data_IF_850160478685
#
_entry.id   IF_850160478685
#
_cell.length_a   1.000
_cell.length_b   1.000
_cell.length_c   1.000
_cell.angle_alpha   90.00
_cell.angle_beta   90.00
_cell.angle_gamma   90.00
#
_symmetry.space_group_name_H-M   'P 1'
#
loop_
_entity.id
_entity.type
_entity.pdbx_description
1 polymer ?
#
# COMPACT_ATOMS: atom_id res chain seq x y z
N UNK A 1 10.67 -7.29 33.05
CA UNK A 1 10.48 -5.94 31.90
C UNK A 1 10.43 -5.88 30.35
N UNK A 2 9.51 -5.73 29.67
CA UNK A 2 8.88 -6.14 28.82
C UNK A 2 9.86 -5.60 27.38
N UNK A 3 10.90 -5.94 26.63
CA UNK A 3 11.43 -5.81 25.49
C UNK A 3 10.36 -6.63 24.57
N UNK A 4 9.50 -5.56 23.11
CA UNK A 4 9.11 -6.24 22.51
C UNK A 4 8.23 -5.53 21.57
N UNK A 5 6.96 -6.20 21.32
CA UNK A 5 5.95 -5.14 20.39
C UNK A 5 4.95 -5.69 20.26
N UNK A 6 3.66 -5.40 20.07
CA UNK A 6 2.17 -5.52 19.68
C UNK A 6 1.97 -4.41 18.51
N UNK A 7 0.57 -5.68 18.17
CA UNK A 7 0.07 -5.11 16.81
C UNK A 7 -1.26 -3.94 17.19
N UNK A 8 -1.46 -3.50 16.66
CA UNK A 8 -2.80 -2.10 16.76
C UNK A 8 -3.96 -1.84 15.43
N UNK A 9 -4.41 -1.76 15.69
CA UNK A 9 -5.17 -1.22 14.11
C UNK A 9 -5.02 -1.77 12.86
N UNK A 10 -4.63 -0.86 12.32
CA UNK A 10 -4.22 -1.33 10.70
C UNK A 10 -2.66 -1.82 10.65
N UNK A 11 -2.02 -0.58 10.30
CA UNK A 11 -0.19 -1.36 10.26
C UNK A 11 0.17 -0.85 11.40
N UNK A 12 -0.12 -0.28 12.87
CA UNK A 12 0.63 0.20 13.89
C UNK A 12 0.92 -0.96 14.22
N UNK A 13 2.42 -0.93 14.86
CA UNK A 13 2.76 -1.35 15.94
C UNK A 13 3.57 -0.58 16.65
N UNK A 14 3.33 -0.68 18.23
CA UNK A 14 4.14 -0.55 19.28
C UNK A 14 5.37 -1.33 19.85
N UNK A 15 6.53 -0.60 19.81
CA UNK A 15 7.59 -1.34 20.08
C UNK A 15 7.39 -0.29 21.94
N UNK A 16 8.55 -1.42 22.59
CA UNK A 16 8.49 -1.42 24.25
C UNK A 16 10.21 -1.69 24.36
N UNK A 17 10.12 -0.81 25.18
CA UNK A 17 11.84 -0.98 25.58
C UNK A 17 11.42 -0.66 27.60
N UNK A 18 11.72 -1.85 28.53
CA UNK A 18 11.39 -1.53 30.28
C UNK A 18 9.96 -1.35 30.21
N UNK A 19 8.67 -1.94 29.47
CA UNK A 19 7.38 -1.43 29.38
C UNK A 19 7.39 -0.52 29.19
N UNK A 20 7.99 0.43 28.56
CA UNK A 20 7.87 2.22 28.12
C UNK A 20 7.58 2.10 26.70
N UNK A 21 6.35 2.58 26.21
CA UNK A 21 6.20 2.54 24.59
C UNK A 21 7.29 3.49 24.21
N UNK A 22 7.96 3.37 23.22
CA UNK A 22 9.34 3.75 22.59
C UNK A 22 9.12 4.67 20.79
N UNK A 23 8.22 3.79 20.39
CA UNK A 23 7.62 3.83 18.96
C UNK A 23 6.42 3.11 18.24
N UNK A 24 6.21 4.20 17.81
CA UNK A 24 4.36 3.56 17.46
C UNK A 24 4.58 3.98 15.85
N UNK A 25 4.20 2.65 15.03
CA UNK A 25 4.34 3.45 13.74
C UNK A 25 2.67 3.14 12.99
N UNK A 26 2.20 4.13 12.07
CA UNK A 26 1.54 4.23 10.98
C UNK A 26 -0.14 4.26 11.70
N UNK A 27 0.44 5.76 12.89
CA UNK A 27 -1.39 5.51 14.00
C UNK A 27 -2.40 5.92 13.10
N UNK A 28 -3.31 5.16 12.68
CA UNK A 28 -4.68 5.10 12.11
C UNK A 28 -5.38 4.75 13.69
N UNK A 29 -6.18 5.82 14.69
CA UNK A 29 -6.43 6.21 15.67
C UNK A 29 -8.09 5.42 15.63
N UNK A 30 -8.76 6.15 15.12
CA UNK A 30 -9.77 5.97 14.73
C UNK A 30 -10.81 6.91 13.21
N UNK A 31 -11.97 6.94 13.23
CA UNK A 31 -12.52 7.62 12.01
C UNK A 31 -12.16 6.65 10.64
N UNK A 32 -12.38 7.27 9.35
CA UNK A 32 -12.33 6.58 8.39
C UNK A 32 -11.06 6.52 7.15
N UNK A 33 -10.71 6.07 6.11
CA UNK A 33 -9.51 6.63 5.29
C UNK A 33 -10.35 6.07 3.60
N UNK A 34 -9.37 6.91 3.06
CA UNK A 34 -10.17 6.72 1.46
C UNK A 34 -11.42 7.13 1.19
N UNK A 35 -11.98 8.44 1.08
CA UNK A 35 -13.24 9.00 1.41
C UNK A 35 -14.33 8.20 1.84
N UNK A 36 -14.30 7.80 3.06
CA UNK A 36 -14.82 7.16 3.88
C UNK A 36 -15.31 5.52 3.82
N UNK A 37 -14.08 4.99 2.67
CA UNK A 37 -14.64 3.98 2.45
C UNK A 37 -14.04 2.75 3.23
N UNK A 38 -12.79 3.30 4.11
CA UNK A 38 -12.49 2.16 5.23
C UNK A 38 -12.29 2.17 6.38
N UNK A 39 -12.70 1.40 7.02
CA UNK A 39 -12.79 1.85 8.97
C UNK A 39 -12.11 0.73 9.61
N UNK A 40 -11.17 0.88 10.22
CA UNK A 40 -10.81 -0.23 11.22
C UNK A 40 -11.96 -1.40 11.34
N UNK A 41 -11.17 -2.84 11.26
CA UNK A 41 -12.08 -3.81 11.77
C UNK A 41 -12.06 -4.02 13.13
N UNK A 42 -11.56 -3.21 13.87
CA UNK A 42 -11.89 -3.40 15.34
C UNK A 42 -11.37 -1.89 16.16
N UNK A 43 -12.22 -0.93 17.19
CA UNK A 43 -11.52 -0.16 17.70
C UNK A 43 -10.51 -0.14 18.58
N UNK A 44 -9.73 0.64 18.93
CA UNK A 44 -8.59 0.66 19.67
C UNK A 44 -9.18 0.59 20.73
N UNK A 45 -8.96 0.06 21.87
CA UNK A 45 -9.10 0.07 23.25
C UNK A 45 -8.26 1.08 24.23
N UNK A 46 -8.51 1.54 25.21
CA UNK A 46 -8.45 3.30 25.86
C UNK A 46 -6.94 2.28 25.88
N UNK A 47 -6.37 1.60 26.66
CA UNK A 47 -4.85 1.03 26.57
C UNK A 47 -3.94 1.02 25.61
N UNK A 48 -4.72 0.95 24.00
CA UNK A 48 -3.65 0.73 22.66
C UNK A 48 -3.93 2.18 22.16
N UNK A 49 -5.07 3.20 22.98
CA UNK A 49 -4.54 4.34 22.32
C UNK A 49 -3.51 5.36 23.34
N UNK A 50 -3.65 4.90 24.47
CA UNK A 50 -2.76 5.57 25.62
C UNK A 50 -1.28 4.75 25.24
N UNK A 51 -0.96 3.65 24.92
CA UNK A 51 0.30 3.38 24.07
C UNK A 51 0.76 4.31 23.10
N UNK A 52 0.39 4.51 22.22
CA UNK A 52 0.35 5.36 20.98
C UNK A 52 0.66 6.57 21.68
N UNK A 53 -0.24 7.06 22.65
CA UNK A 53 0.15 8.73 23.10
C UNK A 53 1.48 8.25 24.14
N UNK A 54 1.74 7.37 24.69
CA UNK A 54 3.22 7.49 25.31
C UNK A 54 4.18 7.03 24.93
N UNK A 55 4.22 6.61 23.19
CA UNK A 55 5.60 6.33 22.58
C UNK A 55 6.22 7.45 22.26
N UNK A 56 7.51 7.63 22.39
CA UNK A 56 8.39 9.37 21.76
C UNK A 56 8.41 9.27 20.61
N UNK A 57 8.46 8.38 20.23
CA UNK A 57 8.55 8.26 18.37
C UNK A 57 7.39 7.94 17.62
N UNK A 58 6.74 8.52 16.50
CA UNK A 58 5.94 8.69 15.89
C UNK A 58 6.79 8.21 14.01
N UNK A 59 6.55 6.74 13.87
CA UNK A 59 7.27 6.52 12.26
C UNK A 59 6.02 6.63 11.30
N UNK A 60 5.90 7.56 10.42
CA UNK A 60 5.77 7.39 8.87
C UNK A 60 6.08 7.02 8.37
N UNK A 61 5.17 5.38 7.23
CA UNK A 61 6.09 4.77 6.23
C UNK A 61 5.63 5.84 4.81
N UNK A 62 4.67 6.22 4.57
CA UNK A 62 4.56 6.51 3.40
C UNK A 62 2.70 7.68 3.84
N UNK A 63 2.39 8.47 2.38
CA UNK A 63 1.60 9.37 2.31
C UNK A 63 -0.36 8.70 2.21
N UNK A 64 0.07 7.44 2.30
CA UNK A 64 -1.69 6.97 1.97
C UNK A 64 -2.52 7.36 3.19
N UNK A 65 -3.80 7.29 3.40
CA UNK A 65 -4.39 8.04 4.63
C UNK A 65 -4.53 6.81 5.88
N UNK A 66 -4.66 5.71 5.05
CA UNK A 66 -4.36 4.32 6.65
C UNK A 66 -2.99 4.42 7.17
N UNK A 67 -1.73 4.75 6.38
CA UNK A 67 -0.91 5.06 7.03
C UNK A 67 -0.31 6.86 8.09
N UNK A 68 -0.56 7.69 6.93
CA UNK A 68 -0.55 8.92 7.59
C UNK A 68 -2.21 9.46 7.82
N UNK A 69 -3.11 8.91 8.80
CA UNK A 69 -4.18 9.58 8.95
C UNK A 69 -3.78 10.82 10.05
N UNK A 70 -4.22 12.22 9.12
CA UNK A 70 -3.95 13.20 9.49
C UNK A 70 -5.46 13.57 10.91
N UNK A 71 -6.40 13.26 11.13
CA UNK A 71 -7.17 13.09 12.07
C UNK A 71 -6.42 12.54 13.68
N UNK A 72 -5.53 11.23 13.04
CA UNK A 72 -5.07 10.71 14.42
C UNK A 72 -3.98 11.59 14.71
N UNK A 73 -3.12 12.31 13.87
CA UNK A 73 -2.04 12.55 14.43
C UNK A 73 -2.25 13.86 15.11
N UNK A 74 -3.40 14.31 14.50
CA UNK A 74 -4.04 15.90 15.35
C UNK A 74 -4.35 15.45 16.69
N UNK A 75 -4.55 14.05 16.88
CA UNK A 75 -4.99 14.11 18.37
C UNK A 75 -3.82 13.45 19.31
N UNK A 76 -2.52 12.99 18.59
CA UNK A 76 -1.44 13.07 19.54
C UNK A 76 -0.68 14.72 20.06
N UNK A 77 -0.18 14.13 21.53
CA UNK A 77 0.79 15.29 21.65
C UNK A 77 1.84 15.79 21.09
N UNK A 78 1.63 17.11 20.84
CA UNK A 78 3.06 17.54 19.92
C UNK A 78 4.38 17.42 20.09
N UNK A 79 4.73 16.83 21.47
CA UNK A 79 6.21 16.60 22.06
C UNK A 79 7.01 15.74 21.56
N UNK A 80 5.89 15.08 20.85
CA UNK A 80 6.77 13.55 19.96
C UNK A 80 7.76 14.09 18.80
N UNK A 81 8.64 13.20 18.04
CA UNK A 81 9.36 13.19 17.04
C UNK A 81 8.99 12.04 16.04
N UNK A 82 8.41 12.51 14.70
CA UNK A 82 8.07 12.09 13.98
C UNK A 82 9.36 11.82 13.03
N UNK A 83 9.21 10.77 12.87
CA UNK A 83 10.05 9.63 11.92
C UNK A 83 9.82 9.39 10.58
N UNK A 84 10.45 10.66 9.57
CA UNK A 84 9.89 9.64 8.26
C UNK A 84 11.12 8.86 7.45
N UNK A 85 10.93 8.49 5.73
CA UNK A 85 12.09 8.26 5.26
C UNK A 85 12.18 9.41 4.68
N UNK A 86 13.59 9.44 3.85
CA UNK A 86 13.89 10.88 2.65
C UNK A 86 13.30 10.18 1.67
N UNK A 87 11.73 10.87 1.65
CA UNK A 87 11.44 10.81 0.30
C UNK A 87 11.63 12.13 -0.47
N UNK A 88 11.45 11.55 -2.07
CA UNK A 88 11.81 11.97 -2.77
C UNK A 88 11.12 13.61 -2.68
N UNK A 89 10.13 14.18 -2.50
CA UNK A 89 9.32 15.32 -2.31
C UNK A 89 9.11 15.36 -1.06
N UNK A 90 9.33 16.74 -0.29
CA UNK A 90 9.25 17.13 1.38
C UNK A 90 7.85 17.65 2.00
N UNK A 91 6.86 17.38 1.04
CA UNK A 91 5.22 17.29 1.65
C UNK A 91 4.73 17.20 2.60
N UNK A 92 4.89 15.83 2.72
CA UNK A 92 5.19 14.78 3.58
C UNK A 92 5.40 15.34 5.30
N UNK A 93 6.86 15.72 5.06
CA UNK A 93 7.29 16.89 5.89
C UNK A 93 7.24 17.88 6.57
N UNK A 94 6.85 18.49 5.45
CA UNK A 94 6.30 20.14 5.69
C UNK A 94 4.89 19.75 6.15
N UNK A 95 4.01 18.73 5.66
CA UNK A 95 2.49 19.06 6.29
C UNK A 95 2.62 18.73 7.77
N UNK A 96 3.88 17.55 8.44
CA UNK A 96 3.43 17.53 9.68
C UNK A 96 4.18 18.20 10.38
N UNK A 97 4.85 19.14 9.85
CA UNK A 97 5.81 19.83 10.83
C UNK A 97 4.77 20.95 11.08
N UNK A 98 4.07 21.32 9.85
CA UNK A 98 2.80 22.26 9.76
C UNK A 98 1.52 22.02 10.96
N UNK A 99 1.61 20.55 11.02
CA UNK A 99 0.81 20.41 12.61
C UNK A 99 1.33 20.31 13.67
N UNK A 100 2.67 20.43 13.92
CA UNK A 100 3.18 21.07 15.43
C UNK A 100 4.22 20.02 15.71
N UNK A 101 4.42 19.20 14.88
CA UNK A 101 5.15 18.04 15.18
C UNK A 101 6.56 18.76 15.04
N UNK A 102 7.91 18.04 15.91
CA UNK A 102 9.40 17.83 15.36
C UNK A 102 9.30 16.56 14.44
N UNK A 103 9.68 17.07 12.95
CA UNK A 103 10.03 16.22 12.25
C UNK A 103 11.38 15.71 12.11
N UNK A 104 11.79 14.34 12.47
CA UNK A 104 13.02 13.93 11.65
C UNK A 104 13.19 13.25 10.39
N UNK A 105 14.01 13.23 9.67
CA UNK A 105 14.28 12.26 8.38
C UNK A 105 15.22 11.36 8.45
N UNK A 106 14.95 10.24 8.16
CA UNK A 106 15.95 9.48 8.75
C UNK A 106 17.17 9.18 7.34
N UNK A 107 18.19 9.13 7.64
CA UNK A 107 19.37 9.07 6.60
C UNK A 107 19.46 7.39 5.94
N UNK A 108 19.33 7.25 4.80
CA UNK A 108 18.86 5.76 4.48
C UNK A 108 20.13 4.78 4.99
N UNK A 109 20.00 3.50 5.25
CA UNK A 109 20.15 2.27 5.79
C UNK A 109 21.60 2.93 6.77
N UNK A 110 21.03 4.03 8.08
CA UNK A 110 22.01 4.76 9.09
C UNK A 110 20.72 3.55 10.13
N UNK A 111 21.54 3.44 11.25
CA UNK A 111 20.53 2.96 12.52
C UNK A 111 20.78 4.62 13.40
N UNK A 112 19.40 5.04 13.95
CA UNK A 112 18.63 5.81 14.62
C UNK A 112 18.76 4.94 16.49
N UNK A 113 19.37 5.43 17.24
CA UNK A 113 19.25 4.84 18.54
C UNK A 113 17.94 5.72 19.05
N UNK A 114 16.85 4.71 19.30
CA UNK A 114 15.22 5.28 20.21
C UNK A 114 15.66 5.23 21.65
N UNK A 115 15.63 4.18 21.90
CA UNK A 115 16.26 3.82 23.78
C UNK A 115 17.30 2.79 24.22
N UNK A 116 17.47 2.69 25.09
CA UNK A 116 19.01 1.60 25.10
C UNK A 116 19.17 0.71 24.46
N UNK A 117 17.86 -0.32 23.97
CA UNK A 117 17.64 -1.47 23.83
C UNK A 117 17.07 -1.07 22.34
N UNK A 118 16.78 -0.25 21.94
CA UNK A 118 15.98 -0.22 20.63
C UNK A 118 16.35 0.73 19.79
N UNK A 119 16.41 0.90 18.40
CA UNK A 119 17.29 0.99 17.55
C UNK A 119 16.61 0.98 16.48
N UNK A 120 16.66 2.10 15.44
CA UNK A 120 15.27 1.89 14.35
C UNK A 120 16.39 1.82 13.23
N UNK A 121 16.26 1.96 11.69
CA UNK A 121 16.83 2.03 10.66
C UNK A 121 15.62 1.94 9.59
N UNK A 122 15.62 3.25 8.49
CA UNK A 122 15.15 3.38 7.59
C UNK A 122 16.03 2.99 6.05
N UNK A 123 15.31 1.98 5.11
CA UNK A 123 15.06 2.09 3.77
C UNK A 123 13.86 2.78 2.78
N UNK A 124 14.08 3.87 2.68
CA UNK A 124 13.67 4.61 1.50
C UNK A 124 14.18 4.12 0.12
N UNK A 125 13.05 4.06 -0.55
CA UNK A 125 12.88 3.27 -2.05
C UNK A 125 12.06 3.67 -3.12
N UNK A 126 12.07 3.54 -4.15
CA UNK A 126 11.59 4.59 -5.59
C UNK A 126 9.67 4.22 -5.53
N UNK A 127 9.62 3.70 -4.26
CA UNK A 127 7.69 3.22 -4.49
C UNK A 127 7.29 4.04 -3.79
N UNK A 128 8.44 4.82 -3.04
CA UNK A 128 7.86 5.89 -2.11
C UNK A 128 7.18 5.36 -0.51
N UNK A 129 7.77 4.37 -0.37
CA UNK A 129 6.99 3.12 0.68
C UNK A 129 7.98 3.15 1.64
N UNK A 130 8.16 4.17 3.03
CA UNK A 130 9.69 3.70 3.80
C UNK A 130 9.23 2.25 4.52
N UNK A 131 10.47 1.26 4.28
CA UNK A 131 10.31 0.14 5.08
C UNK A 131 11.66 0.29 6.27
N UNK A 132 10.72 0.09 7.68
CA UNK A 132 11.12 0.49 8.91
C UNK A 132 11.94 -1.10 9.08
N UNK A 133 13.48 -0.97 9.40
CA UNK A 133 14.08 -2.22 10.48
C UNK A 133 14.09 -1.78 11.87
N UNK A 134 13.92 -2.35 12.70
CA UNK A 134 13.85 -2.43 14.44
C UNK A 134 14.97 -3.49 14.62
N UNK A 135 15.33 -2.88 15.26
CA UNK A 135 16.76 -3.86 16.17
C UNK A 135 16.44 -3.48 17.70
N UNK A 136 15.67 -4.66 18.59
CA UNK A 136 15.11 -4.59 19.55
C UNK A 136 16.18 -5.93 20.81
N UNK A 137 16.87 -5.16 21.27
CA UNK A 137 17.61 -6.60 21.95
C UNK A 137 18.66 -7.06 20.70
N UNK A 138 18.99 -8.45 21.19
CA UNK A 138 19.62 -9.21 19.99
C UNK A 138 18.21 -9.84 18.89
N UNK A 139 17.08 -9.35 18.76
CA UNK A 139 15.73 -9.54 17.84
C UNK A 139 16.17 -8.61 16.43
N UNK A 140 15.60 -9.00 15.50
CA UNK A 140 15.12 -8.04 13.86
C UNK A 140 13.73 -7.73 13.80
N UNK A 141 13.58 -6.65 14.12
CA UNK A 141 11.75 -7.00 13.06
C UNK A 141 11.72 -6.21 11.81
N UNK A 142 11.37 -6.21 11.02
CA UNK A 142 11.43 -5.36 9.65
C UNK A 142 10.28 -5.54 9.38
N UNK A 143 9.52 -4.16 9.26
CA UNK A 143 8.39 -3.83 9.02
C UNK A 143 8.08 -3.52 7.57
N UNK A 144 7.66 -4.02 6.48
CA UNK A 144 7.53 -3.87 5.52
C UNK A 144 6.19 -2.91 4.96
N UNK A 145 5.34 -3.07 6.18
CA UNK A 145 3.63 -2.29 5.80
C UNK A 145 3.32 -3.24 4.15
N UNK A 146 3.12 -1.82 3.34
CA UNK A 146 2.36 -1.64 2.11
C UNK A 146 3.86 -2.25 1.09
N UNK A 147 4.91 -1.81 1.50
CA UNK A 147 6.44 -1.52 0.89
C UNK A 147 6.77 -2.78 0.12
N UNK A 148 6.52 -2.70 -1.59
CA UNK A 148 7.40 -3.72 -1.89
C UNK A 148 8.86 -3.65 -1.45
N UNK A 149 9.57 -4.93 -2.20
CA UNK A 149 10.98 -4.66 -1.57
C UNK A 149 12.01 -3.95 -2.29
N UNK A 150 11.36 -2.99 -3.55
CA UNK A 150 12.16 -2.39 -4.30
C UNK A 150 13.63 -2.37 -4.24
N UNK A 151 14.27 -3.63 -4.84
CA UNK A 151 15.73 -3.80 -4.63
C UNK A 151 16.24 -3.66 -3.14
N UNK A 152 15.81 -4.11 -2.39
CA UNK A 152 15.94 -3.89 -0.91
C UNK A 152 16.38 -5.37 -0.55
N UNK A 153 16.02 -6.41 -1.24
CA UNK A 153 15.95 -7.92 -1.23
C UNK A 153 17.44 -8.32 -0.40
N UNK A 154 18.44 -8.36 -1.48
CA UNK A 154 19.32 -8.43 -0.61
C UNK A 154 20.00 -7.72 0.02
N UNK A 155 19.80 -6.59 0.52
CA UNK A 155 20.46 -6.36 2.28
C UNK A 155 19.84 -6.87 2.89
N UNK A 156 18.34 -6.86 2.98
CA UNK A 156 17.33 -7.51 4.08
C UNK A 156 17.64 -8.86 4.34
N UNK A 157 18.44 -9.74 3.41
CA UNK A 157 18.40 -11.21 3.49
C UNK A 157 19.58 -10.95 4.56
N UNK A 158 20.64 -10.27 3.62
CA UNK A 158 21.93 -10.45 4.28
C UNK A 158 22.05 -9.87 6.11
N UNK A 159 21.17 -8.59 6.48
CA UNK A 159 20.70 -8.50 7.27
C UNK A 159 20.25 -9.21 8.39
N UNK A 160 19.19 -9.80 7.69
CA UNK A 160 18.23 -11.01 8.92
C UNK A 160 19.21 -11.83 8.88
N UNK A 161 20.27 -12.55 8.29
CA UNK A 161 21.47 -14.02 8.67
C UNK A 161 22.06 -13.39 9.67
N UNK A 162 22.11 -12.13 10.00
CA UNK A 162 23.49 -12.05 11.04
C UNK A 162 22.38 -12.16 12.45
N UNK A 163 20.89 -12.52 12.37
CA UNK A 163 20.16 -12.95 14.30
C UNK A 163 20.13 -13.88 13.18
N UNK A 164 19.55 -14.71 14.61
CA UNK A 164 19.00 -15.90 14.72
C UNK A 164 17.31 -15.92 14.02
N UNK A 165 17.10 -17.44 13.40
CA UNK A 165 16.19 -16.64 12.77
C UNK A 165 14.95 -17.16 13.30
N UNK A 166 14.64 -17.85 15.10
CA UNK A 166 13.42 -17.50 15.80
C UNK A 166 13.57 -16.04 16.27
N UNK A 167 14.37 -15.01 16.34
CA UNK A 167 14.68 -13.92 16.63
C UNK A 167 14.23 -12.98 15.09
N UNK A 168 13.78 -13.14 14.10
CA UNK A 168 13.75 -12.38 13.13
C UNK A 168 12.48 -12.17 12.82
N UNK A 169 11.46 -11.52 12.45
CA UNK A 169 10.25 -11.17 12.65
C UNK A 169 9.82 -10.00 11.10
N UNK A 170 9.17 -10.50 10.27
CA UNK A 170 8.94 -9.43 9.19
C UNK A 170 6.92 -9.16 9.29
N UNK A 171 6.82 -7.91 9.49
CA UNK A 171 5.60 -7.57 9.59
C UNK A 171 5.32 -6.91 8.15
N UNK A 172 4.00 -7.27 7.76
CA UNK A 172 3.83 -6.66 6.34
C UNK A 172 2.51 -7.14 5.52
N UNK A 173 1.64 -6.52 4.79
CA UNK A 173 0.16 -6.81 4.65
C UNK A 173 -0.09 -8.40 4.51
N UNK A 174 -0.53 -8.94 5.21
CA UNK A 174 -1.38 -10.45 4.75
C UNK A 174 -1.51 -10.54 3.25
N UNK A 175 -1.67 -9.69 2.39
CA UNK A 175 -1.09 -9.47 0.80
C UNK A 175 -2.14 -7.84 0.13
N UNK A 176 -1.72 -7.48 -1.01
CA UNK A 176 -2.72 -6.93 -1.49
C UNK A 176 -4.22 -7.08 -1.42
N UNK A 177 -4.80 -6.51 -0.38
CA UNK A 177 -6.02 -6.53 0.17
C UNK A 177 -7.11 -6.67 -0.98
N UNK A 178 -8.07 -6.11 -0.78
CA UNK A 178 -9.14 -5.98 -1.79
C UNK A 178 -8.80 -4.53 -2.89
N UNK A 179 -7.67 -4.16 -2.40
CA UNK A 179 -7.37 -2.74 -3.16
C UNK A 179 -7.80 -2.68 -4.84
N UNK A 180 -8.42 -1.42 -5.22
CA UNK A 180 -7.94 -1.42 -6.69
C UNK A 180 -8.79 -2.95 -7.51
N UNK A 181 -10.42 -3.20 -7.34
CA UNK A 181 -11.08 -4.53 -7.69
C UNK A 181 -11.76 -3.69 -8.27
N UNK A 182 -12.36 -2.59 -8.88
CA UNK A 182 -13.68 -1.88 -9.00
C UNK A 182 -13.41 -1.92 -10.94
N UNK A 183 -13.14 -3.22 -11.53
CA UNK A 183 -13.06 -2.69 -12.96
C UNK A 183 -14.49 -3.24 -13.33
N UNK A 184 -14.87 -2.33 -14.53
CA UNK A 184 -15.74 -3.05 -15.17
C UNK A 184 -15.89 -3.24 -16.07
N UNK A 185 -16.64 -3.91 -17.36
CA UNK A 185 -16.56 -4.40 -18.74
C UNK A 185 -17.16 -2.74 -19.14
N UNK A 186 -17.49 -3.44 -20.80
CA UNK A 186 -18.45 -1.83 -21.60
C UNK A 186 -19.95 -2.06 -20.87
N UNK A 187 -20.17 -2.97 -20.26
CA UNK A 187 -21.42 -3.27 -19.70
C UNK A 187 -22.09 -2.84 -18.02
N UNK A 188 -20.55 -2.13 -17.91
CA UNK A 188 -20.58 -2.01 -16.51
C UNK A 188 -20.82 -3.35 -15.45
N UNK A 189 -20.09 -4.92 -15.90
CA UNK A 189 -19.94 -5.57 -15.20
C UNK A 189 -19.21 -5.83 -14.30
N UNK A 190 -18.99 -6.18 -13.33
CA UNK A 190 -17.45 -6.51 -12.80
C UNK A 190 -16.86 -7.49 -13.12
N UNK A 191 -15.48 -7.19 -13.41
CA UNK A 191 -14.21 -8.03 -14.01
C UNK A 191 -13.30 -8.70 -13.10
N UNK A 192 -14.06 -9.12 -12.11
CA UNK A 192 -13.13 -9.50 -10.63
C UNK A 192 -12.47 -11.26 -10.73
N UNK A 193 -11.66 -11.51 -10.02
CA UNK A 193 -11.82 -13.06 -9.79
C UNK A 193 -12.34 -13.24 -8.72
N UNK A 194 -12.75 -15.00 -8.89
CA UNK A 194 -13.54 -15.01 -7.38
C UNK A 194 -12.38 -14.84 -6.18
N UNK A 195 -12.75 -14.45 -5.03
CA UNK A 195 -12.38 -14.03 -3.82
C UNK A 195 -11.27 -15.58 -3.15
N UNK A 196 -11.58 -16.40 -3.50
CA UNK A 196 -10.81 -17.78 -2.90
C UNK A 196 -9.76 -17.39 -4.13
N UNK A 197 -9.77 -17.73 -5.36
CA UNK A 197 -9.10 -17.81 -5.94
C UNK A 197 -7.68 -16.79 -5.85
N UNK A 198 -7.98 -15.46 -5.90
CA UNK A 198 -7.58 -14.39 -5.48
C UNK A 198 -6.66 -14.62 -4.35
N UNK A 199 -7.18 -14.55 -3.11
CA UNK A 199 -6.99 -14.87 -1.93
C UNK A 199 -5.53 -15.42 -1.88
N UNK A 200 -5.48 -17.11 -1.82
CA UNK A 200 -4.89 -18.14 -2.39
C UNK A 200 -3.55 -17.50 -2.84
N UNK A 201 -4.26 -16.96 -3.80
CA UNK A 201 -2.72 -16.66 -4.42
C UNK A 201 -1.66 -15.36 -3.75
N UNK A 202 -2.41 -14.95 -3.86
CA UNK A 202 -2.19 -13.27 -2.75
C UNK A 202 -1.28 -14.28 -1.32
N UNK A 203 -1.63 -14.81 -0.70
CA UNK A 203 -1.00 -15.49 0.66
C UNK A 203 0.44 -16.39 -0.09
N UNK A 204 0.08 -16.87 -0.80
CA UNK A 204 1.34 -17.44 -1.41
C UNK A 204 2.11 -16.63 -1.89
N UNK A 205 2.29 -15.57 -2.22
CA UNK A 205 3.27 -14.65 -2.68
C UNK A 205 3.76 -13.92 -1.30
N UNK A 206 3.08 -13.68 -0.57
CA UNK A 206 3.28 -12.97 0.46
C UNK A 206 4.27 -14.14 1.82
N UNK A 207 4.14 -15.66 1.69
CA UNK A 207 4.67 -16.20 2.72
C UNK A 207 6.15 -16.67 1.47
N UNK A 208 5.63 -17.03 -0.11
CA UNK A 208 7.57 -16.69 -0.49
C UNK A 208 8.20 -15.40 -0.08
N UNK A 209 7.78 -14.49 -0.09
CA UNK A 209 8.20 -12.85 -0.12
C UNK A 209 9.43 -13.42 1.26
N UNK A 210 8.40 -13.87 2.08
CA UNK A 210 9.22 -14.19 3.47
C UNK A 210 10.15 -15.04 3.78
N UNK A 211 9.91 -16.18 3.60
CA UNK A 211 10.83 -17.47 2.71
C UNK A 211 11.89 -16.86 2.17
N UNK A 212 11.69 -15.75 0.89
CA UNK A 212 12.90 -15.67 0.35
C UNK A 212 13.90 -14.31 1.55
N UNK A 213 13.27 -13.84 2.12
CA UNK A 213 13.82 -12.91 3.04
C UNK A 213 14.62 -14.29 4.04
N UNK A 214 14.33 -14.78 4.34
CA UNK A 214 14.71 -16.14 5.40
C UNK A 214 14.39 -15.71 6.86
N UNK A 215 13.53 -14.88 7.07
CA UNK A 215 13.08 -15.05 8.61
C UNK A 215 12.07 -16.05 8.97
N UNK A 216 12.27 -16.13 10.81
CA UNK A 216 11.73 -17.15 11.48
C UNK A 216 9.99 -17.20 11.61
N UNK A 217 9.67 -15.73 11.46
CA UNK A 217 8.38 -14.84 12.02
C UNK A 217 7.92 -14.36 10.88
N UNK A 218 6.56 -14.62 10.32
CA UNK A 218 6.07 -13.46 9.53
C UNK A 218 4.78 -13.05 10.64
N UNK A 219 4.57 -11.30 10.99
CA UNK A 219 3.32 -10.95 11.59
C UNK A 219 2.54 -10.51 10.76
N UNK A 220 1.38 -10.59 10.83
CA UNK A 220 0.26 -9.93 9.94
C UNK A 220 -0.23 -8.40 10.68
N UNK A 221 0.21 -7.53 9.64
CA UNK A 221 0.16 -6.35 9.46
C UNK A 221 -0.67 -5.85 8.36
N UNK A 222 -0.92 -4.38 8.38
CA UNK A 222 -1.68 -3.36 7.44
C UNK A 222 -2.48 -3.59 6.68
N UNK A 223 -3.51 -4.74 6.82
CA UNK A 223 -4.56 -5.37 6.65
C UNK A 223 -5.99 -5.42 7.25
N UNK A 224 -5.70 -4.51 8.49
CA UNK A 224 -6.89 -4.77 9.39
C UNK A 224 -8.03 -3.75 9.58
N UNK A 225 -8.37 -4.07 7.94
CA UNK A 225 -9.53 -2.68 8.20
C UNK A 225 -10.82 -3.44 7.37
N UNK A 226 -11.80 -2.90 7.05
CA UNK A 226 -13.17 -3.22 6.37
C UNK A 226 -13.76 -1.97 5.96
N UNK A 227 -14.54 -2.44 4.72
CA UNK A 227 -15.21 -1.64 3.65
C UNK A 227 -16.71 -1.27 4.37
N UNK A 228 -16.35 0.31 4.44
CA UNK A 228 -18.05 0.56 5.02
C UNK A 228 -19.06 1.86 4.35
N UNK A 229 -18.36 1.95 3.20
CA UNK A 229 -18.58 2.99 2.22
C UNK A 229 -19.84 2.02 1.27
N UNK A 230 -21.63 2.61 1.51
CA UNK A 230 -21.69 1.68 0.71
C UNK A 230 -22.09 1.00 -0.46
N UNK A 231 -21.03 1.97 -1.48
CA UNK A 231 -20.55 1.41 -2.72
C UNK A 231 -19.21 1.30 -2.61
N UNK A 232 -18.39 0.64 -1.84
CA UNK A 232 -17.81 0.10 -1.31
C UNK A 232 -17.83 -1.66 -0.54
N UNK A 233 -18.72 -1.49 0.11
CA UNK A 233 -18.96 -2.74 0.57
C UNK A 233 -18.94 -4.15 0.46
N UNK A 234 -19.21 -4.29 -0.86
CA UNK A 234 -19.03 -5.10 -2.19
C UNK A 234 -17.52 -5.96 -2.26
N UNK A 235 -16.77 -5.00 -1.87
CA UNK A 235 -15.83 -5.50 -1.46
C UNK A 235 -14.65 -6.19 -0.33
N UNK A 236 -15.49 -6.60 0.79
CA UNK A 236 -15.11 -6.99 2.05
C UNK A 236 -14.83 -8.74 1.52
N UNK A 237 -15.77 -9.49 0.96
CA UNK A 237 -15.85 -10.95 0.38
C UNK A 237 -13.96 -10.88 0.11
N UNK A 238 -13.62 -10.11 -0.66
CA UNK A 238 -12.18 -9.94 -0.75
C UNK A 238 -11.14 -9.97 0.05
N UNK A 239 -11.30 -9.35 1.07
CA UNK A 239 -10.49 -9.14 2.22
C UNK A 239 -9.68 -10.45 2.61
N UNK A 240 -8.66 -10.59 3.03
CA UNK A 240 -7.86 -11.63 3.06
C UNK A 240 -7.89 -11.85 4.59
N UNK A 241 -8.25 -12.70 5.27
CA UNK A 241 -8.63 -12.71 6.91
C UNK A 241 -7.54 -13.68 7.46
N UNK A 242 -7.34 -14.03 8.85
CA UNK A 242 -6.31 -14.59 9.56
C UNK A 242 -6.79 -16.00 9.04
N UNK A 243 -8.04 -16.45 9.20
CA UNK A 243 -8.64 -17.77 8.63
C UNK A 243 -8.04 -18.43 7.17
N UNK A 244 -8.18 -17.06 5.94
CA UNK A 244 -7.71 -17.38 5.19
C UNK A 244 -5.76 -18.19 5.22
N UNK A 245 -4.88 -17.18 5.66
CA UNK A 245 -3.87 -17.15 6.22
C UNK A 245 -3.51 -18.28 6.41
N UNK A 246 -4.69 -19.35 7.53
CA UNK A 246 -4.13 -20.52 8.16
C UNK A 246 -5.04 -21.18 6.79
N UNK A 247 -5.28 -21.25 6.30
CA UNK A 247 -5.91 -22.43 5.21
C UNK A 247 -4.73 -22.28 4.71
N UNK A 248 -4.40 -20.86 3.71
CA UNK A 248 -3.59 -20.92 2.30
C UNK A 248 -2.03 -20.97 3.06
N UNK A 249 -1.81 -20.59 4.12
CA UNK A 249 0.16 -21.05 4.18
C UNK A 249 0.46 -21.99 3.94
N UNK A 250 1.87 -21.70 2.99
CA UNK A 250 2.94 -22.41 2.25
C UNK A 250 4.18 -22.98 2.84
N UNK A 251 4.52 -22.10 3.90
CA UNK A 251 5.34 -22.39 4.13
C UNK A 251 5.66 -23.18 6.11
N UNK A 252 5.49 -23.98 5.81
CA UNK A 252 5.95 -24.43 7.30
C UNK A 252 6.46 -24.32 8.26
N UNK A 253 7.50 -23.73 8.01
CA UNK A 253 8.58 -23.75 9.19
C UNK A 253 9.20 -22.35 9.11
N UNK A 254 7.84 -20.82 8.48
CA UNK A 254 7.79 -19.58 9.40
C UNK A 254 6.68 -19.60 9.95
N UNK A 255 7.20 -19.15 11.21
CA UNK A 255 6.00 -19.01 12.35
C UNK A 255 5.21 -17.97 11.95
N UNK A 256 3.70 -18.24 11.98
CA UNK A 256 2.38 -17.04 11.32
C UNK A 256 2.28 -16.49 13.08
N UNK A 257 2.33 -15.47 13.13
CA UNK A 257 2.16 -14.56 13.98
C UNK A 257 0.75 -14.01 13.91
N UNK A 258 -0.43 -13.84 14.11
CA UNK A 258 -1.66 -13.37 14.23
C UNK A 258 -1.91 -11.91 14.40
N UNK A 259 -2.66 -11.08 13.20
CA UNK A 259 -2.71 -9.53 14.47
C UNK A 259 -3.09 -9.30 15.70
N UNK A 260 -3.26 -8.19 16.02
CA UNK A 260 -3.36 -8.05 17.53
C UNK A 260 -2.97 -8.82 18.52
N UNK A 261 -2.08 -8.81 18.43
CA UNK A 261 -0.86 -9.64 19.69
C UNK A 261 0.02 -8.61 20.51
N UNK A 262 0.36 -8.75 21.29
CA UNK A 262 1.58 -8.50 22.01
C UNK A 262 3.16 -9.82 22.02
N UNK A 263 3.99 -9.21 21.20
CA UNK A 263 5.26 -9.96 20.86
C UNK A 263 6.20 -9.79 22.20
N UNK A 264 6.34 -10.73 22.87
CA UNK A 264 8.13 -11.05 23.82
C UNK A 264 9.42 -11.18 23.11
N UNK A 265 9.88 -10.52 22.46
CA UNK A 265 10.82 -10.18 22.02
C UNK A 265 12.04 -11.29 22.60
N UNK A 266 12.07 -11.18 24.11
CA UNK A 266 13.31 -11.47 25.26
C UNK A 266 13.14 -13.10 24.98
N UNK A 267 11.68 -13.57 25.11
CA UNK A 267 11.19 -15.14 25.15
C UNK A 267 10.78 -15.58 23.83
N UNK A 268 10.80 -14.83 22.65
CA UNK A 268 9.76 -15.60 21.78
C UNK A 268 8.59 -15.27 21.78
N UNK A 269 7.85 -15.54 22.87
CA UNK A 269 6.59 -15.72 23.28
C UNK A 269 5.69 -14.66 22.79
N UNK A 270 4.32 -14.88 22.42
CA UNK A 270 3.35 -14.06 22.00
C UNK A 270 2.06 -14.86 22.30
N UNK A 271 1.06 -13.66 22.46
CA UNK A 271 0.24 -14.08 23.39
C UNK A 271 -1.28 -12.89 22.28
N UNK A 272 -2.09 -13.40 22.04
CA UNK A 272 -3.43 -12.35 21.41
C UNK A 272 -3.95 -11.74 22.60
N UNK A 273 -3.97 -10.52 21.84
CA UNK A 273 -4.70 -9.70 22.76
C UNK A 273 -6.37 -10.01 22.76
N UNK A 274 -6.93 -10.32 23.72
CA UNK A 274 -8.56 -10.55 23.78
C UNK A 274 -9.21 -9.20 22.77
N UNK A 275 -9.24 -9.59 21.24
CA UNK A 275 -10.05 -7.87 20.85
C UNK A 275 -11.41 -7.73 21.29
N UNK A 276 -11.52 -5.97 21.41
CA UNK A 276 -12.61 -5.65 21.47
C UNK A 276 -13.59 -6.27 20.26
N UNK A 277 -14.71 -6.55 20.72
CA UNK A 277 -15.89 -6.90 19.84
C UNK A 277 -15.64 -5.94 18.80
N UNK A 278 -15.61 -6.46 17.99
CA UNK A 278 -16.14 -5.61 16.16
C UNK A 278 -17.49 -4.74 16.44
N UNK A 279 -16.92 -3.53 16.38
CA UNK A 279 -17.80 -2.36 16.53
C UNK A 279 -18.63 -2.64 15.54
N UNK A 280 -20.00 -3.08 15.27
CA UNK A 280 -20.85 -2.70 14.21
C UNK A 280 -20.89 -1.11 13.83
N UNK A 281 -19.30 -0.84 12.68
CA UNK A 281 -19.23 0.01 12.15
C UNK A 281 -20.34 0.33 10.80
N UNK A 282 -21.39 1.46 11.76
CA UNK A 282 -22.01 1.78 10.66
C UNK A 282 -22.14 1.99 9.40
N UNK A 283 -22.47 1.72 8.17
CA UNK A 283 -22.30 1.34 6.75
C UNK A 283 -22.37 3.38 6.86
N UNK A 284 -21.51 4.41 5.90
CA UNK A 284 -21.34 5.09 5.80
C UNK A 284 -21.84 5.55 4.23
N UNK A 285 -23.08 6.25 3.88
CA UNK A 285 -23.86 6.16 2.41
C UNK A 285 -23.02 7.62 1.91
N UNK A 286 -23.12 7.28 0.69
CA UNK A 286 -22.25 8.59 -0.24
C UNK A 286 -23.20 9.74 0.28
N UNK A 287 -23.83 10.01 0.63
CA UNK A 287 -24.84 11.79 0.94
C UNK A 287 -23.24 11.68 2.42
N UNK A 288 -23.18 10.74 3.44
CA UNK A 288 -22.64 10.86 4.63
C UNK A 288 -21.18 11.29 4.33
N UNK A 289 -20.51 10.59 3.35
CA UNK A 289 -19.26 11.19 3.01
C UNK A 289 -19.06 12.49 1.69
N UNK A 290 -20.01 12.99 1.94
CA UNK A 290 -20.72 15.03 1.23
C UNK A 290 -20.71 13.84 -0.19
N UNK A 291 -20.43 12.94 -0.75
CA UNK A 291 -20.16 12.76 -2.49
C UNK A 291 -21.94 12.12 -3.00
N UNK A 292 -22.10 12.51 -4.05
CA UNK A 292 -23.54 12.60 -4.88
C UNK A 292 -23.35 12.11 -6.32
N UNK A 293 -23.71 10.78 -6.64
CA UNK A 293 -22.72 10.04 -8.04
C UNK A 293 -23.75 10.76 -8.75
N UNK A 294 -25.02 11.56 -8.86
CA UNK A 294 -25.64 12.24 -9.50
C UNK A 294 -25.07 13.66 -9.87
N UNK A 295 -24.30 14.38 -9.34
CA UNK A 295 -23.79 15.25 -8.91
C UNK A 295 -22.78 15.53 -10.46
N UNK A 296 -22.88 16.97 -11.48
CA UNK A 296 -22.41 16.79 -12.50
C UNK A 296 -20.93 17.90 -11.94
N UNK A 297 -19.62 17.69 -12.86
CA UNK A 297 -18.96 19.25 -12.81
C UNK A 297 -19.76 20.35 -13.64
N UNK A 298 -19.47 21.48 -13.16
CA UNK A 298 -19.11 22.68 -14.03
C UNK A 298 -18.24 23.11 -14.71
N UNK A 299 -18.29 23.81 -15.76
CA UNK A 299 -17.16 24.17 -16.47
C UNK A 299 -15.53 24.21 -15.99
N UNK A 300 -15.36 24.91 -14.73
CA UNK A 300 -14.60 25.42 -14.21
C UNK A 300 -14.08 24.46 -13.46
N UNK A 301 -14.81 23.65 -12.50
CA UNK A 301 -14.27 21.68 -12.30
C UNK A 301 -13.91 21.25 -13.27
N UNK A 302 -14.26 20.52 -14.74
CA UNK A 302 -14.07 20.13 -15.69
C UNK A 302 -12.49 21.05 -16.15
N UNK A 303 -12.16 21.96 -15.85
CA UNK A 303 -10.98 22.70 -16.68
C UNK A 303 -9.77 22.27 -15.56
N UNK A 304 -10.04 22.16 -14.16
CA UNK A 304 -9.40 21.76 -13.32
C UNK A 304 -8.94 20.35 -13.20
N UNK A 305 -9.82 19.50 -13.46
CA UNK A 305 -9.59 18.08 -13.86
C UNK A 305 -8.51 17.68 -15.13
N UNK A 306 -8.85 18.40 -16.18
CA UNK A 306 -8.25 18.66 -16.95
C UNK A 306 -6.64 19.75 -17.29
N UNK A 307 -6.62 20.31 -16.14
CA UNK A 307 -5.20 20.89 -15.79
C UNK A 307 -4.37 19.78 -15.06
N UNK A 308 -5.14 18.93 -14.00
CA UNK A 308 -4.55 17.82 -13.78
C UNK A 308 -4.17 16.92 -14.48
N UNK A 309 -4.31 16.44 -14.80
CA UNK A 309 -4.49 15.13 -16.02
C UNK A 309 -3.22 16.03 -17.20
N UNK A 310 -3.08 17.02 -17.32
CA UNK A 310 -2.77 17.86 -18.67
C UNK A 310 -0.97 17.54 -17.57
N UNK A 311 -0.37 17.44 -15.71
CA UNK A 311 0.33 17.76 -16.04
C UNK A 311 1.36 16.33 -15.95
N UNK A 312 0.83 15.05 -16.24
CA UNK A 312 1.12 13.86 -15.95
C UNK A 312 1.90 13.67 -17.72
N UNK A 313 3.28 14.48 -18.31
CA UNK A 313 3.56 14.30 -19.69
C UNK A 313 3.82 12.77 -19.97
N UNK A 314 4.46 12.46 -18.76
CA UNK A 314 4.50 10.61 -19.16
C UNK A 314 3.32 9.79 -19.37
N UNK A 315 2.30 10.11 -19.31
CA UNK A 315 0.84 9.18 -19.85
C UNK A 315 0.92 9.08 -21.68
N UNK A 316 1.24 9.87 -22.15
CA UNK A 316 1.14 9.99 -23.41
C UNK A 316 2.02 8.69 -24.26
N UNK A 317 2.86 8.36 -23.46
CA UNK A 317 3.49 7.03 -23.77
C UNK A 317 2.94 5.22 -23.79
N UNK A 318 2.14 5.78 -23.18
CA UNK A 318 0.73 4.59 -22.75
C UNK A 318 -0.55 4.40 -22.86
N UNK A 319 -1.10 5.98 -23.01
CA UNK A 319 -2.41 6.25 -23.19
C UNK A 319 -2.74 7.25 -24.12
N UNK A 320 -4.24 7.12 -25.21
CA UNK A 320 -4.42 8.30 -25.54
C UNK A 320 -5.47 9.08 -25.27
N UNK A 321 -5.82 8.55 -24.47
CA UNK A 321 -7.02 9.22 -23.41
C UNK A 321 -7.38 8.61 -22.21
N UNK A 322 -8.04 9.84 -20.94
CA UNK A 322 -8.70 9.33 -20.04
C UNK A 322 -10.56 9.57 -20.56
N UNK A 323 -11.38 8.71 -19.82
CA UNK A 323 -12.62 9.07 -19.67
C UNK A 323 -13.04 9.84 -18.50
N UNK A 324 -13.31 10.64 -17.84
CA UNK A 324 -14.24 10.67 -16.81
C UNK A 324 -15.68 10.81 -17.11
N UNK A 325 -16.81 9.94 -16.19
CA UNK A 325 -17.70 9.84 -15.98
C UNK A 325 -18.49 10.29 -14.78
N UNK A 326 -18.52 11.54 -14.57
CA UNK A 326 -19.35 12.93 -13.29
C UNK A 326 -20.83 12.72 -13.72
N UNK A 327 -21.36 12.38 -12.55
CA UNK A 327 -23.07 12.77 -12.59
C UNK A 327 -23.78 12.53 -14.42
N UNK A 328 -23.31 11.13 -14.79
CA UNK A 328 -23.70 10.37 -15.80
C UNK A 328 -23.29 11.02 -17.26
N UNK A 329 -22.49 11.86 -17.14
CA UNK A 329 -22.08 13.03 -18.51
C UNK A 329 -20.42 12.01 -18.47
N UNK A 330 -20.61 11.45 -19.84
CA UNK A 330 -18.87 11.20 -20.01
C UNK A 330 -17.92 12.18 -20.29
N UNK A 331 -17.14 12.58 -20.29
CA UNK A 331 -16.19 13.54 -20.78
C UNK A 331 -14.71 13.37 -20.92
N UNK A 332 -13.97 13.34 -22.16
CA UNK A 332 -12.80 12.84 -22.42
C UNK A 332 -11.44 13.96 -22.83
N UNK A 333 -10.53 13.49 -21.97
CA UNK A 333 -9.33 14.33 -22.13
C UNK A 333 -8.30 13.33 -23.13
N UNK A 334 -7.75 14.06 -24.31
CA UNK A 334 -7.10 13.39 -25.56
C UNK A 334 -5.95 13.98 -24.60
N UNK A 335 -5.01 12.26 -24.52
CA UNK A 335 -3.68 12.48 -23.34
C UNK A 335 -2.57 12.59 -25.32
N UNK A 336 -2.94 12.13 -26.27
CA UNK A 336 -2.29 12.44 -27.43
C UNK A 336 -3.69 13.07 -28.59
N UNK A 337 -3.14 14.33 -28.40
CA UNK A 337 -4.15 14.95 -29.46
C UNK A 337 -4.65 14.07 -30.93
N UNK A 338 -3.53 14.05 -31.58
CA UNK A 338 -3.61 13.24 -32.75
C UNK A 338 -4.02 11.79 -33.09
N UNK A 339 -4.64 11.37 -31.87
CA UNK A 339 -5.25 10.00 -31.59
C UNK A 339 -6.56 10.31 -31.81
N UNK A 340 -7.04 11.50 -32.23
CA UNK A 340 -8.54 12.22 -32.21
C UNK A 340 -8.79 11.54 -33.88
N UNK A 341 -9.81 10.98 -33.88
CA UNK A 341 -10.02 10.05 -35.41
C UNK A 341 -9.65 8.71 -35.50
N UNK A 342 -8.76 8.19 -34.54
CA UNK A 342 -8.58 7.01 -35.05
C UNK A 342 -9.99 5.68 -34.27
N UNK A 343 -9.87 4.69 -34.90
CA UNK A 343 -10.96 3.82 -34.77
C UNK A 343 -10.74 3.35 -33.28
N UNK A 344 -12.19 3.60 -32.14
CA UNK A 344 -11.92 3.32 -31.27
C UNK A 344 -11.29 2.12 -30.50
N UNK A 345 -11.98 1.12 -31.36
CA UNK A 345 -10.94 -0.40 -31.16
C UNK A 345 -9.33 0.04 -31.11
N UNK A 346 -8.83 1.27 -31.22
CA UNK A 346 -7.30 1.07 -31.54
C UNK A 346 -6.71 1.91 -30.59
N UNK A 347 -7.65 2.23 -29.92
CA UNK A 347 -7.38 3.75 -29.08
C UNK A 347 -7.11 2.71 -27.46
N UNK A 348 -6.23 3.35 -26.84
CA UNK A 348 -5.47 3.16 -25.11
C UNK A 348 -6.21 4.01 -24.68
N UNK A 349 -6.96 3.77 -23.50
CA UNK A 349 -7.60 4.54 -22.47
C UNK A 349 -8.74 3.86 -21.26
N UNK A 350 -8.86 4.66 -20.37
CA UNK A 350 -9.09 4.00 -18.60
C UNK A 350 -10.16 5.22 -18.91
N UNK A 351 -11.43 4.61 -18.59
CA UNK A 351 -12.53 5.52 -18.26
C UNK A 351 -12.62 5.26 -16.92
N UNK A 352 -12.84 6.31 -15.88
CA UNK A 352 -13.28 6.50 -14.87
C UNK A 352 -14.94 6.48 -14.04
N UNK A 353 -15.44 5.77 -13.65
CA UNK A 353 -16.64 6.21 -13.43
C UNK A 353 -16.76 7.12 -11.77
N UNK A 354 -16.48 7.77 -11.18
CA UNK A 354 -16.69 8.24 -10.01
C UNK A 354 -17.52 10.03 -9.53
N UNK A 355 -17.94 9.98 -8.29
CA UNK A 355 -18.91 10.76 -7.57
C UNK A 355 -17.59 11.99 -7.79
N UNK A 356 -18.42 13.36 -7.98
CA UNK A 356 -17.91 14.87 -7.98
C UNK A 356 -17.06 14.72 -6.86
N UNK A 357 -17.32 15.38 -5.51
CA UNK A 357 -16.59 15.48 -4.74
C UNK A 357 -15.48 15.02 -4.67
N UNK A 358 -15.46 13.27 -4.23
CA UNK A 358 -14.02 12.76 -4.65
C UNK A 358 -13.00 12.97 -5.34
N UNK A 359 -13.46 12.60 -6.93
CA UNK A 359 -12.48 13.67 -7.78
C UNK A 359 -12.29 15.21 -7.39
N UNK A 360 -12.79 15.65 -6.97
CA UNK A 360 -12.42 17.45 -6.71
C UNK A 360 -11.36 17.40 -5.99
N UNK A 361 -11.79 16.45 -4.99
CA UNK A 361 -10.68 16.48 -3.25
C UNK A 361 -9.57 15.83 -3.73
N UNK A 362 -9.61 14.50 -5.02
CA UNK A 362 -8.37 13.84 -5.87
C UNK A 362 -7.51 15.51 -6.79
N UNK A 363 -8.28 15.93 -6.90
CA UNK A 363 -7.43 16.61 -8.23
C UNK A 363 -7.05 17.69 -7.09
N UNK A 364 -7.36 18.24 -6.49
CA UNK A 364 -6.68 19.34 -4.99
C UNK A 364 -5.52 19.13 -4.41
N UNK A 365 -5.38 17.64 -3.99
CA UNK A 365 -4.21 17.07 -2.85
C UNK A 365 -3.63 16.11 -4.00
N UNK A 366 -3.69 15.81 -4.99
CA UNK A 366 -2.78 15.00 -6.03
C UNK A 366 -2.62 13.38 -5.66
N UNK A 367 -3.57 12.77 -4.97
CA UNK A 367 -3.15 11.33 -4.80
C UNK A 367 -4.40 10.74 -5.55
N UNK A 368 -4.08 9.98 -6.23
CA UNK A 368 -5.24 9.44 -7.51
C UNK A 368 -6.00 8.29 -7.13
N UNK A 369 -4.61 7.43 -6.51
CA UNK A 369 -4.98 5.97 -6.37
C UNK A 369 -5.84 5.98 -4.76
N UNK A 370 -6.21 6.78 -4.18
CA UNK A 370 -7.02 6.81 -3.01
C UNK A 370 -8.19 6.45 -3.62
N UNK A 371 -8.60 7.38 -4.54
CA UNK A 371 -10.23 6.86 -5.04
C UNK A 371 -10.64 5.30 -5.87
N UNK A 372 -8.70 5.04 -6.37
CA UNK A 372 -8.87 3.63 -6.78
C UNK A 372 -9.17 2.35 -5.42
N UNK A 373 -8.09 2.90 -4.63
CA UNK A 373 -8.09 1.83 -3.67
C UNK A 373 -9.36 1.67 -2.43
N UNK A 374 -10.16 3.08 -2.51
CA UNK A 374 -11.44 2.87 -1.79
C UNK A 374 -12.55 1.99 -2.52
N UNK A 375 -12.18 1.50 -3.26
CA UNK A 375 -13.27 0.41 -4.93
C UNK A 375 -14.54 1.20 -4.83
N UNK A 376 -14.76 2.39 -4.71
CA UNK A 376 -16.14 2.99 -5.44
C UNK A 376 -15.95 3.14 -6.25
N UNK A 377 -15.13 4.02 -6.79
CA UNK A 377 -14.56 4.39 -8.07
C UNK A 377 -14.50 3.36 -8.97
N UNK A 378 -15.47 3.01 -10.09
CA UNK A 378 -15.25 1.95 -10.97
C UNK A 378 -14.51 2.49 -12.32
N UNK A 379 -13.74 1.03 -12.87
CA UNK A 379 -12.31 1.44 -13.73
C UNK A 379 -13.22 0.80 -14.71
N UNK A 380 -13.10 1.22 -16.23
CA UNK A 380 -12.63 0.94 -17.52
C UNK A 380 -11.78 0.82 -18.35
N UNK A 381 -11.28 -0.09 -18.70
CA UNK A 381 -10.31 -0.64 -19.60
C UNK A 381 -10.25 -0.95 -20.73
N UNK A 382 -9.83 0.35 -21.22
CA UNK A 382 -9.69 0.20 -23.20
C UNK A 382 -8.44 -0.05 -23.85
N UNK A 383 -8.50 -1.46 -24.05
CA UNK A 383 -6.76 -1.85 -24.70
C UNK A 383 -5.96 -1.28 -23.70
N UNK A 384 -5.84 -1.50 -22.70
CA UNK A 384 -4.87 -0.39 -21.64
C UNK A 384 -4.91 -1.08 -20.07
N UNK A 385 -3.91 -1.14 -19.18
CA UNK A 385 -4.06 -1.86 -18.20
C UNK A 385 -3.45 -0.69 -17.12
N UNK A 386 -3.96 -0.59 -15.73
CA UNK A 386 -3.46 0.16 -14.77
C UNK A 386 -1.99 0.18 -14.64
N UNK A 387 -1.56 -1.32 -14.11
CA UNK A 387 -0.32 -1.64 -13.79
C UNK A 387 0.44 -2.33 -15.53
N UNK A 388 1.89 -1.89 -15.64
CA UNK A 388 2.69 -1.15 -14.86
C UNK A 388 2.24 0.31 -15.74
N UNK A 389 1.36 1.05 -16.39
CA UNK A 389 1.85 2.29 -17.12
C UNK A 389 0.70 3.36 -16.40
N UNK A 390 -0.02 3.41 -15.43
CA UNK A 390 -1.05 4.15 -15.05
C UNK A 390 -0.50 4.07 -13.58
N UNK A 391 -1.11 3.52 -12.67
CA UNK A 391 -0.78 3.44 -11.24
C UNK A 391 0.44 4.01 -10.76
N UNK A 392 1.96 3.32 -11.46
CA UNK A 392 3.02 3.85 -11.03
C UNK A 392 3.65 5.08 -11.13
N UNK A 393 2.85 5.79 -12.56
CA UNK A 393 3.04 7.42 -12.89
C UNK A 393 2.25 8.23 -12.42
N UNK A 394 1.25 7.58 -11.70
CA UNK A 394 -0.24 8.86 -11.09
C UNK A 394 0.10 8.64 -9.44
N UNK A 395 0.02 7.09 -9.03
CA UNK A 395 0.07 7.16 -7.73
C UNK A 395 2.09 8.06 -6.82
N UNK A 396 3.01 6.41 -7.59
CA UNK A 396 4.12 6.87 -7.12
C UNK A 396 4.65 8.46 -7.48
N UNK A 397 5.06 8.66 -8.71
CA UNK A 397 5.74 9.42 -9.29
C UNK A 397 5.06 10.89 -9.01
N UNK A 398 3.64 10.98 -10.04
CA UNK A 398 2.38 12.10 -9.86
C UNK A 398 2.42 12.40 -8.13
N UNK A 399 1.68 11.40 -7.59
CA UNK A 399 1.04 11.39 -6.35
C UNK A 399 2.26 12.01 -5.01
N UNK A 400 3.34 11.13 -4.40
CA UNK A 400 4.16 10.95 -3.40
C UNK A 400 5.81 11.88 -4.18
N UNK A 401 5.83 11.68 -5.25
CA UNK A 401 7.37 12.63 -5.39
C UNK A 401 6.85 13.16 -6.35
N UNK A 402 5.53 14.06 -6.70
CA UNK A 402 5.51 15.09 -7.51
C UNK A 402 6.45 16.04 -8.64
N UNK A 403 6.31 14.05 -9.45
CA UNK A 403 7.34 14.27 -10.75
C UNK A 403 6.34 13.88 -11.99
N UNK A 404 5.68 15.03 -12.52
CA UNK A 404 5.71 15.02 -13.79
C UNK A 404 6.22 14.78 -15.29
N UNK A 405 7.22 15.25 -15.16
CA UNK A 405 7.49 15.34 -16.63
C UNK A 405 8.83 14.44 -16.96
N UNK A 406 9.34 14.14 -18.16
CA UNK A 406 9.98 13.49 -18.57
C UNK A 406 11.73 13.56 -17.85
N UNK A 407 11.76 14.43 -17.45
CA UNK A 407 13.43 15.65 -17.21
C UNK A 407 13.02 14.95 -15.50
N UNK A 408 12.47 15.26 -15.01
CA UNK A 408 12.13 14.90 -13.30
C UNK A 408 12.26 13.47 -13.09
N UNK A 409 11.64 12.51 -14.38
CA UNK A 409 11.76 11.37 -14.06
C UNK A 409 13.07 10.51 -13.77
N UNK A 410 14.06 11.41 -14.88
CA UNK A 410 15.53 11.65 -15.11
C UNK A 410 16.02 11.63 -14.01
N UNK A 411 15.73 12.82 -13.11
CA UNK A 411 16.46 12.98 -11.82
C UNK A 411 15.98 11.78 -11.23
N UNK A 412 14.86 11.64 -10.67
CA UNK A 412 14.14 10.68 -9.66
C UNK A 412 14.68 9.41 -9.85
N UNK A 413 14.95 8.71 -11.06
CA UNK A 413 15.60 7.15 -11.35
C UNK A 413 17.04 7.36 -10.92
N UNK A 414 17.73 8.57 -11.40
CA UNK A 414 19.59 8.62 -11.12
C UNK A 414 19.42 8.98 -9.28
N UNK A 415 18.53 9.32 -8.62
CA UNK A 415 18.55 9.56 -6.79
C UNK A 415 18.45 8.34 -6.13
N UNK A 416 17.96 7.06 -6.99
CA UNK A 416 17.61 5.82 -6.51
C UNK A 416 18.48 4.82 -7.13
N UNK A 417 19.05 5.55 -8.43
CA UNK A 417 19.81 4.38 -9.04
C UNK A 417 21.44 4.89 -8.23
N UNK A 418 21.67 5.93 -7.70
CA UNK A 418 23.32 6.30 -6.97
C UNK A 418 23.54 5.84 -5.48
N UNK A 419 21.90 5.61 -4.90
CA UNK A 419 21.51 5.36 -3.56
C UNK A 419 21.75 3.75 -3.37
N UNK A 420 21.46 3.26 -4.61
CA UNK A 420 21.43 1.34 -4.64
C UNK A 420 21.07 0.58 -6.13
N UNK A 421 22.66 0.87 -6.60
CA UNK A 421 22.38 0.23 -7.88
C UNK A 421 21.91 -0.91 -8.42
N UNK A 422 22.76 -1.56 -8.00
CA UNK A 422 22.81 -3.22 -8.24
C UNK A 422 20.96 -3.39 -7.54
N UNK A 423 20.39 -3.12 -5.76
CA UNK A 423 19.09 -3.17 -6.01
C UNK A 423 18.02 -2.56 -7.48
N UNK A 424 18.62 -1.29 -7.86
CA UNK A 424 17.30 -0.53 -9.17
C UNK A 424 17.67 -1.74 -10.08
N UNK A 425 18.74 -2.13 -10.44
CA UNK A 425 18.77 -2.91 -11.30
C UNK A 425 17.82 -4.34 -11.44
N UNK A 426 18.03 -4.93 -10.24
CA UNK A 426 17.24 -5.77 -10.00
C UNK A 426 15.84 -6.13 -10.09
N UNK A 427 15.41 -4.51 -9.08
CA UNK A 427 13.83 -4.38 -9.19
C UNK A 427 13.76 -4.26 -10.57
N UNK A 428 13.76 -2.86 -11.63
CA UNK A 428 13.42 -3.07 -12.96
C UNK A 428 13.32 -4.01 -13.52
N UNK A 429 14.64 -5.25 -13.40
CA UNK A 429 14.30 -6.58 -14.31
C UNK A 429 12.91 -7.17 -14.08
N UNK A 430 13.07 -7.22 -12.50
CA UNK A 430 11.82 -8.09 -12.20
C UNK A 430 10.71 -7.71 -12.76
N UNK A 431 10.79 -5.92 -12.59
CA UNK A 431 9.48 -5.72 -13.71
C UNK A 431 9.37 -5.82 -15.07
N UNK A 432 10.43 -6.17 -15.68
CA UNK A 432 10.34 -6.37 -16.74
C UNK A 432 9.75 -8.19 -17.22
N UNK A 433 10.88 -8.63 -15.95
CA UNK A 433 10.33 -9.88 -16.17
C UNK A 433 8.82 -10.30 -16.02
N UNK A 434 8.18 -9.77 -15.04
CA UNK A 434 7.02 -9.63 -14.74
C UNK A 434 6.00 -9.20 -16.36
N UNK A 435 6.13 -8.38 -16.63
CA UNK A 435 5.41 -7.51 -17.53
C UNK A 435 5.49 -8.77 -19.20
N UNK A 436 6.41 -9.34 -19.21
CA UNK A 436 7.11 -9.94 -20.00
C UNK A 436 6.03 -11.29 -19.76
N UNK A 437 6.54 -11.88 -18.49
CA UNK A 437 5.57 -13.35 -18.49
C UNK A 437 3.46 -12.38 -18.53
N UNK A 438 3.41 -11.45 -18.15
CA UNK A 438 1.77 -10.87 -18.38
C UNK A 438 1.89 -11.40 -19.73
N UNK A 439 2.54 -10.69 -20.82
CA UNK A 439 2.57 -10.85 -22.23
C UNK A 439 2.13 -12.71 -22.37
N UNK A 440 3.07 -13.32 -22.32
CA UNK A 440 3.15 -14.62 -22.21
C UNK A 440 1.69 -15.12 -22.01
N UNK A 441 1.53 -14.74 -20.72
CA UNK A 441 -0.39 -15.40 -20.22
C UNK A 441 -1.23 -15.16 -21.28
N UNK A 442 -1.24 -13.60 -21.81
CA UNK A 442 -2.39 -13.12 -22.44
C UNK A 442 -2.43 -14.06 -23.97
N UNK A 443 -1.11 -14.26 -24.86
CA UNK A 443 -1.13 -15.13 -25.70
C UNK A 443 -1.42 -16.64 -25.20
N UNK A 444 -1.01 -17.34 -24.49
CA UNK A 444 -1.27 -18.34 -23.93
C UNK A 444 -3.07 -18.79 -23.94
N UNK A 445 -3.59 -17.50 -23.02
CA UNK A 445 -5.00 -18.03 -23.01
C UNK A 445 -6.01 -18.04 -24.69
N UNK A 446 -5.16 -16.61 -24.99
CA UNK A 446 -5.74 -17.21 -26.53
C UNK A 446 -5.47 -18.19 -27.39
N UNK A 447 -4.54 -18.69 -26.89
CA UNK A 447 -3.55 -19.87 -27.90
C UNK A 447 -4.50 -21.23 -26.99
N UNK A 448 -5.05 -20.91 -26.25
CA UNK A 448 -5.74 -22.23 -25.50
C UNK A 448 -4.19 -22.92 -24.49
N UNK A 449 -2.94 -22.60 -24.38
CA UNK A 449 -2.06 -23.11 -23.57
C UNK A 449 -1.43 -22.91 -22.00
N UNK A 450 -3.15 -22.50 -21.87
CA UNK A 450 -2.48 -21.70 -20.81
C UNK A 450 -2.35 -22.41 -19.17
N UNK A 451 -2.63 -23.59 -19.06
CA UNK A 451 -2.62 -24.94 -18.26
C UNK A 451 -0.99 -25.34 -18.78
N UNK A 452 -0.74 -25.77 -19.81
CA UNK A 452 0.35 -26.91 -19.79
C UNK A 452 1.92 -25.49 -19.62
N UNK A 453 1.80 -24.32 -19.80
CA UNK A 453 2.48 -23.61 -20.01
C UNK A 453 2.65 -23.22 -17.97
N UNK A 454 1.43 -22.84 -17.41
CA UNK A 454 1.31 -22.80 -16.04
C UNK A 454 2.27 -24.04 -15.31
N UNK A 455 1.50 -25.59 -15.37
CA UNK A 455 2.34 -26.41 -15.11
C UNK A 455 4.34 -26.24 -15.63
N UNK A 456 4.53 -26.01 -16.51
CA UNK A 456 5.98 -26.16 -17.09
C UNK A 456 6.80 -24.83 -15.88
N UNK A 457 6.20 -24.04 -16.34
CA UNK A 457 6.61 -22.57 -15.04
C UNK A 457 6.44 -22.87 -13.46
N UNK A 458 5.72 -23.83 -13.18
CA UNK A 458 5.70 -23.70 -11.45
C UNK A 458 6.92 -25.12 -11.29
N UNK A 459 6.82 -26.13 -12.24
CA UNK A 459 8.27 -26.85 -12.12
C UNK A 459 9.48 -26.14 -12.26
N UNK A 460 9.54 -24.91 -13.06
CA UNK A 460 11.23 -24.50 -12.90
C UNK A 460 11.20 -23.32 -11.86
N UNK A 461 10.29 -23.08 -10.88
CA UNK A 461 10.39 -21.86 -10.05
C UNK A 461 10.58 -23.52 -8.60
N UNK A 462 10.22 -24.04 -8.96
CA UNK A 462 10.73 -25.23 -7.30
C UNK A 462 9.01 -25.23 -6.77
N UNK A 463 7.82 -25.06 -7.30
CA UNK A 463 6.41 -24.78 -7.02
C UNK A 463 6.21 -26.75 -6.89
N UNK A 464 5.62 -26.98 -5.57
CA UNK A 464 4.51 -27.64 -6.05
C UNK A 464 3.38 -28.19 -6.98
N UNK A 465 2.90 -28.63 -7.90
CA UNK A 465 1.96 -28.81 -8.89
C UNK A 465 0.45 -29.34 -7.84
N UNK A 466 -0.09 -28.51 -7.54
CA UNK A 466 -1.23 -28.59 -7.16
C UNK A 466 -2.50 -28.32 -8.25
#
# INVERSE_FOLDING_TARGET
MRLGFETLGNATLVFYDNDRPVLATDPWLDGTCYFGSWALDRPLTEAEREAVERAQYIWISHGHPDHLHNDSLAQLPKNKIVLLPDHYHPEIRDSIAAMGFTVEVMPYRQWRQLSPRVRAMCLDNENQDGILVVEAGDSLVVDLNDSPLCGEERFLRNLIKRYDRAKTYVASLCAIDADMLNFVDTQGRRTVEPPDQRKKGMIWAVARKIDKLGAGNFVSSASQHIYVRADSVWANPYRVTWDDVETHWTRPHVRKIEPFCVVDLGTGAYHKKHPSQRSAVEQITNATADDDWSARLSGDEWQRVTEFVARYETLRQHFDYLDFVVGNERRRIWIVPEAKGKAETRLRGIGFHVPKNSLLATVEYGFFDDILIGNFMRTELHNATLYPHFTPLIAKLGGAAKVYTDSERRRFNQRYFRRNPLGYFEWHFAQYEAAFLDHVRWWSERLGLKRPLKVIYRRMIGDPVV
#
